data_IF_186678841857
#
_entry.id   IF_186678841857
#
_cell.length_a   1.000
_cell.length_b   1.000
_cell.length_c   1.000
_cell.angle_alpha   90.00
_cell.angle_beta   90.00
_cell.angle_gamma   90.00
#
_symmetry.space_group_name_H-M   'P 1'
#
loop_
_entity.id
_entity.type
_entity.pdbx_description
1 polymer ?
#
# COMPACT_ATOMS: atom_id res chain seq x y z
N UNK A 1 27.68 19.89 9.37
CA UNK A 1 28.15 18.09 9.52
C UNK A 1 27.37 17.56 10.03
N UNK A 2 25.78 17.00 9.90
CA UNK A 2 25.45 16.52 10.92
C UNK A 2 25.64 15.36 11.34
N UNK A 3 26.52 14.25 11.47
CA UNK A 3 27.10 13.30 11.97
C UNK A 3 28.41 12.88 11.48
N UNK A 4 29.35 12.27 11.63
CA UNK A 4 30.41 11.55 10.83
C UNK A 4 30.30 10.00 11.31
N UNK A 5 30.35 9.14 10.19
CA UNK A 5 30.19 7.52 10.26
C UNK A 5 31.80 7.01 9.52
N UNK A 6 31.86 6.10 10.19
CA UNK A 6 33.71 5.21 10.57
C UNK A 6 32.84 4.02 10.16
N UNK A 7 33.26 3.46 8.85
CA UNK A 7 33.08 2.23 8.31
C UNK A 7 34.30 1.12 8.40
N UNK A 8 33.60 -0.17 8.24
CA UNK A 8 35.12 -1.25 8.88
C UNK A 8 35.26 -1.22 9.98
N UNK A 9 34.47 -1.19 11.12
CA UNK A 9 34.84 -0.89 12.29
C UNK A 9 35.89 -0.36 12.73
N UNK A 10 36.12 0.69 11.69
CA UNK A 10 36.92 1.90 12.49
C UNK A 10 36.59 2.24 13.54
N UNK A 11 37.49 3.05 14.42
CA UNK A 11 37.07 3.48 16.02
C UNK A 11 37.45 4.94 15.71
N UNK A 12 36.88 5.88 15.97
CA UNK A 12 37.30 7.30 16.15
C UNK A 12 38.31 7.50 17.12
N UNK A 13 39.34 8.08 17.08
CA UNK A 13 40.49 8.41 17.46
C UNK A 13 40.11 9.69 18.61
N UNK A 14 41.37 9.85 19.68
CA UNK A 14 40.90 10.77 20.62
C UNK A 14 40.57 12.17 20.16
N UNK A 15 40.86 12.73 19.14
CA UNK A 15 41.21 14.17 18.86
C UNK A 15 39.47 14.30 17.89
N UNK A 16 39.23 13.16 17.20
CA UNK A 16 38.04 13.03 16.49
C UNK A 16 36.70 13.33 17.04
N UNK A 17 36.88 12.66 18.55
CA UNK A 17 36.07 12.38 19.91
C UNK A 17 35.77 13.77 20.41
N UNK A 18 36.63 14.34 20.68
CA UNK A 18 36.97 16.36 21.36
C UNK A 18 36.33 16.70 20.35
N UNK A 19 36.56 16.81 18.81
CA UNK A 19 36.48 17.62 17.81
C UNK A 19 34.62 17.64 17.82
N UNK A 20 34.26 16.06 17.64
CA UNK A 20 32.82 16.01 17.97
C UNK A 20 31.87 16.96 19.28
N UNK A 21 32.36 16.20 20.18
CA UNK A 21 32.17 16.91 21.23
C UNK A 21 32.28 18.48 21.59
N UNK A 22 33.19 18.91 20.70
CA UNK A 22 33.34 20.69 21.14
C UNK A 22 32.12 21.17 19.66
N UNK A 23 31.76 20.12 18.60
CA UNK A 23 31.21 21.29 17.59
C UNK A 23 29.64 20.30 17.56
N UNK A 24 28.67 19.68 18.93
CA UNK A 24 27.81 18.88 18.56
C UNK A 24 27.77 17.82 17.36
N UNK A 25 29.00 17.18 16.96
CA UNK A 25 28.65 16.13 15.95
C UNK A 25 28.57 14.85 16.34
N UNK A 26 27.78 14.13 16.28
CA UNK A 26 27.88 12.78 16.73
C UNK A 26 28.81 11.74 15.59
N UNK A 27 30.10 10.82 16.72
CA UNK A 27 30.79 10.27 15.40
C UNK A 27 29.96 8.66 15.68
N UNK A 28 29.94 8.01 14.88
CA UNK A 28 28.98 6.15 15.09
C UNK A 28 30.26 5.76 14.43
N UNK A 29 30.00 4.13 14.18
CA UNK A 29 31.08 3.48 13.68
C UNK A 29 29.96 2.23 13.05
N UNK A 30 30.30 1.38 12.27
CA UNK A 30 29.65 0.30 11.47
C UNK A 30 31.10 -0.57 10.71
N UNK A 31 30.54 -1.36 11.04
CA UNK A 31 31.14 -2.65 10.57
C UNK A 31 30.67 -3.10 9.02
N UNK A 32 29.92 -2.18 8.12
CA UNK A 32 29.89 -2.39 6.86
C UNK A 32 31.14 -1.40 6.35
N UNK A 33 31.06 -2.07 5.31
CA UNK A 33 31.79 -1.09 4.15
C UNK A 33 31.49 -0.01 3.68
N UNK A 34 32.18 1.02 3.00
CA UNK A 34 31.39 2.27 2.80
C UNK A 34 30.25 2.45 1.40
N UNK A 35 30.11 1.52 0.59
CA UNK A 35 29.67 1.19 -0.29
C UNK A 35 28.05 0.62 -0.14
N UNK A 36 28.30 -0.73 0.72
CA UNK A 36 27.35 -1.33 1.58
C UNK A 36 26.33 -0.11 2.58
N UNK A 37 27.12 0.41 3.17
CA UNK A 37 26.69 1.47 4.36
C UNK A 37 25.78 2.45 3.58
N UNK A 38 26.48 3.05 2.38
CA UNK A 38 25.80 4.22 1.35
C UNK A 38 24.70 3.52 1.20
N UNK A 39 24.85 2.19 0.19
CA UNK A 39 23.46 1.64 -0.04
C UNK A 39 22.33 1.71 0.89
N UNK A 40 22.76 0.81 1.93
CA UNK A 40 21.33 0.58 3.15
C UNK A 40 21.02 1.98 3.21
N UNK A 41 21.72 2.85 3.34
CA UNK A 41 21.50 4.21 4.29
C UNK A 41 20.67 4.93 3.06
N UNK A 42 20.87 5.25 2.15
CA UNK A 42 20.32 5.66 0.68
C UNK A 42 18.74 4.95 0.44
N UNK A 43 18.89 3.17 0.89
CA UNK A 43 17.71 3.01 0.67
C UNK A 43 16.88 2.97 1.72
N UNK A 44 17.02 3.37 2.75
CA UNK A 44 16.37 3.74 3.94
C UNK A 44 15.65 5.49 3.95
N UNK A 45 16.90 5.94 3.46
CA UNK A 45 16.45 7.26 3.51
C UNK A 45 15.20 7.45 2.30
N UNK A 46 15.65 7.35 0.93
CA UNK A 46 14.14 7.18 0.30
C UNK A 46 13.32 6.55 0.77
N UNK A 47 12.71 5.94 1.31
CA UNK A 47 11.72 5.80 2.38
C UNK A 47 11.33 6.56 3.07
N UNK A 48 11.91 7.01 4.33
CA UNK A 48 11.73 8.07 4.94
C UNK A 48 10.98 9.18 4.85
N UNK A 49 12.13 9.77 4.02
CA UNK A 49 12.25 10.94 3.54
C UNK A 49 11.23 10.70 1.87
N UNK A 50 10.56 10.39 1.71
CA UNK A 50 9.72 10.11 0.45
C UNK A 50 8.83 10.94 0.50
N UNK A 51 8.09 11.67 0.01
CA UNK A 51 7.23 12.48 -0.27
C UNK A 51 5.57 11.73 0.08
N UNK A 52 4.79 11.82 1.02
CA UNK A 52 4.06 11.37 1.96
C UNK A 52 2.75 11.86 2.04
N UNK A 53 1.62 11.80 1.66
CA UNK A 53 0.39 11.66 1.85
C UNK A 53 -0.94 11.22 2.53
N UNK A 54 -1.87 11.01 2.95
CA UNK A 54 -2.84 10.35 3.68
C UNK A 54 -4.36 10.31 3.03
N UNK A 55 -4.94 9.11 3.23
CA UNK A 55 -6.29 9.00 2.13
C UNK A 55 -6.61 8.19 3.06
N UNK A 56 -8.07 8.28 3.29
CA UNK A 56 -9.53 7.26 3.68
C UNK A 56 -9.46 6.40 3.20
N UNK A 57 -9.56 4.80 3.74
CA UNK A 57 -9.93 3.60 3.07
C UNK A 57 -8.75 2.45 3.26
N UNK A 58 -9.39 1.12 3.51
CA UNK A 58 -8.49 0.06 3.59
C UNK A 58 -7.46 -0.24 2.46
N UNK A 59 -6.48 -0.74 2.93
CA UNK A 59 -5.05 -1.35 1.97
C UNK A 59 -5.42 -2.75 2.47
N UNK A 60 -5.10 -3.46 1.63
CA UNK A 60 -5.42 -4.96 1.56
C UNK A 60 -4.22 -5.65 0.60
N UNK A 61 -3.78 -6.57 1.01
CA UNK A 61 -2.66 -7.49 -0.23
C UNK A 61 -3.65 -8.93 -0.44
N UNK A 62 -4.10 -8.84 -1.67
CA UNK A 62 -5.04 -9.78 -2.34
C UNK A 62 -3.98 -10.25 -3.56
N UNK A 63 -3.55 -11.56 -3.13
CA UNK A 63 -2.69 -12.58 -3.99
C UNK A 63 -1.12 -11.51 -4.07
N UNK A 64 -1.00 -10.88 -3.20
CA UNK A 64 0.62 -10.09 -3.34
C UNK A 64 0.32 -8.61 -4.40
N UNK A 65 -1.03 -8.46 -4.48
CA UNK A 65 -1.38 -7.24 -4.97
C UNK A 65 -2.04 -6.60 -4.02
N UNK A 66 -1.52 -4.74 -3.84
CA UNK A 66 -2.34 -4.09 -2.85
C UNK A 66 -3.23 -3.70 -3.70
N UNK A 67 -4.07 -3.75 -2.41
CA UNK A 67 -5.73 -3.23 -3.02
C UNK A 67 -6.05 -2.30 -2.62
N UNK A 68 -5.81 -1.38 -2.54
CA UNK A 68 -6.82 0.54 -1.75
C UNK A 68 -7.93 0.63 -2.45
N UNK A 69 -8.80 -0.01 -1.49
CA UNK A 69 -10.46 0.14 -1.37
C UNK A 69 -10.89 1.10 -0.82
N UNK A 70 -11.43 2.25 -1.42
CA UNK A 70 -12.00 3.78 -1.25
C UNK A 70 -13.45 4.06 -1.46
N UNK A 71 -13.93 4.84 -0.55
CA UNK A 71 -15.46 4.93 -0.95
C UNK A 71 -16.09 5.83 -0.13
N UNK A 72 -17.12 6.34 -0.24
CA UNK A 72 -17.95 7.06 1.48
C UNK A 72 -17.98 6.29 1.98
N UNK A 73 -17.76 7.38 3.32
CA UNK A 73 -18.08 6.64 4.66
C UNK A 73 -19.31 5.38 5.17
N UNK A 74 -18.97 4.23 5.43
CA UNK A 74 -20.20 3.26 5.30
C UNK A 74 -20.57 2.23 4.19
N UNK A 75 -20.25 2.49 3.19
CA UNK A 75 -20.50 1.95 1.86
C UNK A 75 -20.29 0.32 2.06
N UNK A 76 -18.87 0.07 2.62
CA UNK A 76 -18.54 -1.56 3.19
C UNK A 76 -17.12 -1.86 2.82
N UNK A 77 -16.78 -0.65 2.69
CA UNK A 77 -15.13 -1.08 2.35
C UNK A 77 -14.46 -2.21 3.71
N UNK A 78 -14.68 -1.86 5.20
CA UNK A 78 -14.00 -2.47 5.89
C UNK A 78 -15.13 -4.55 6.36
N UNK A 79 -16.39 -4.25 5.70
CA UNK A 79 -16.83 -5.44 5.68
C UNK A 79 -16.35 -5.95 4.27
N UNK A 80 -15.94 -5.85 3.22
CA UNK A 80 -14.86 -6.06 2.09
C UNK A 80 -14.03 -6.80 2.68
N UNK A 81 -12.85 -5.91 3.80
CA UNK A 81 -11.88 -6.17 4.07
C UNK A 81 -12.13 -7.24 5.12
N UNK A 82 -12.97 -7.68 6.15
CA UNK A 82 -12.94 -9.02 6.84
C UNK A 82 -13.16 -9.49 6.25
N UNK A 83 -14.15 -9.47 5.04
CA UNK A 83 -14.15 -11.25 4.29
C UNK A 83 -13.19 -11.84 3.25
N UNK A 84 -12.26 -10.50 2.92
CA UNK A 84 -11.23 -10.59 2.22
C UNK A 84 -10.16 -11.49 3.28
N UNK A 85 -9.83 -10.83 4.54
CA UNK A 85 -8.95 -11.60 5.58
C UNK A 85 -9.52 -12.98 6.28
N UNK A 86 -10.45 -13.01 5.99
CA UNK A 86 -10.95 -14.42 6.31
C UNK A 86 -10.99 -15.14 5.14
N UNK A 87 -11.02 -15.06 4.03
CA UNK A 87 -10.38 -15.88 2.62
C UNK A 87 -8.55 -15.92 2.45
N UNK A 88 -8.06 -15.32 3.69
CA UNK A 88 -6.70 -15.80 4.30
C UNK A 88 -5.89 -14.24 2.81
N UNK A 89 -6.24 -12.98 2.85
CA UNK A 89 -5.89 -12.19 2.64
C UNK A 89 -5.78 -11.76 3.51
N UNK A 90 -4.46 -10.39 3.37
CA UNK A 90 -3.73 -9.96 4.40
C UNK A 90 -3.98 -7.68 4.26
N UNK A 91 -4.15 -7.91 5.64
CA UNK A 91 -4.47 -6.02 5.87
C UNK A 91 -3.59 -5.56 5.82
N UNK A 92 -3.30 -4.67 6.03
CA UNK A 92 -1.82 -3.35 5.58
C UNK A 92 -2.98 -2.01 6.94
N UNK A 93 -4.16 -1.36 6.48
CA UNK A 93 -4.49 -0.74 7.39
C UNK A 93 -5.76 -0.53 6.95
N UNK A 94 -6.75 -0.16 8.15
CA UNK A 94 -7.80 0.53 8.08
C UNK A 94 -7.89 1.87 8.63
N UNK A 95 -9.11 2.52 7.54
CA UNK A 95 -9.04 3.99 7.91
C UNK A 95 -8.51 5.32 7.18
N UNK A 96 -7.39 4.82 7.92
CA UNK A 96 -6.17 5.63 7.26
C UNK A 96 -4.75 5.10 6.79
N UNK A 97 -4.60 5.53 5.23
CA UNK A 97 -3.48 4.96 4.77
C UNK A 97 -2.64 6.13 4.66
N UNK A 98 -0.99 5.50 5.05
CA UNK A 98 -0.31 6.62 4.59
C UNK A 98 0.72 6.26 3.29
N UNK A 99 0.06 7.30 2.32
CA UNK A 99 0.81 6.81 0.81
C UNK A 99 2.38 7.57 0.65
N UNK A 100 2.93 6.60 0.09
CA UNK A 100 4.39 7.10 0.77
C UNK A 100 5.21 6.72 -1.00
N UNK A 101 5.24 8.01 -1.92
CA UNK A 101 6.10 7.98 -3.35
C UNK A 101 7.58 7.68 -3.13
N UNK A 102 7.98 6.40 -3.07
CA UNK A 102 9.65 5.61 -2.85
C UNK A 102 10.34 5.65 -4.62
N UNK A 103 9.27 5.72 -5.37
CA UNK A 103 10.12 5.90 -6.78
C UNK A 103 9.22 6.56 -7.57
N UNK A 104 9.60 7.09 -9.26
CA UNK A 104 8.81 7.40 -10.15
C UNK A 104 7.31 6.57 -10.73
N UNK A 105 7.57 5.15 -10.30
CA UNK A 105 6.61 4.12 -10.21
C UNK A 105 6.07 3.61 -9.07
N UNK A 106 6.68 3.66 -8.34
CA UNK A 106 6.06 3.02 -6.59
C UNK A 106 5.62 3.74 -5.92
N UNK A 107 4.58 3.15 -5.76
CA UNK A 107 3.78 3.85 -4.22
C UNK A 107 3.64 2.46 -3.40
N UNK A 108 3.88 2.82 -2.16
CA UNK A 108 3.46 2.49 -0.51
C UNK A 108 2.68 3.10 0.34
N UNK A 109 1.99 1.60 0.52
CA UNK A 109 0.57 1.67 1.62
C UNK A 109 1.29 1.52 2.84
N UNK A 110 0.89 2.19 3.97
CA UNK A 110 1.62 2.18 5.13
C UNK A 110 0.37 1.97 6.25
N UNK A 111 -0.09 1.54 7.79
CA UNK A 111 -0.56 1.77 8.65
C UNK A 111 -0.16 2.87 9.19
N UNK A 112 -0.86 4.17 10.01
CA UNK A 112 -0.33 5.09 10.94
C UNK A 112 0.21 3.90 12.35
N UNK A 113 0.90 4.00 12.76
CA UNK A 113 1.47 3.35 14.25
C UNK A 113 0.10 2.97 15.39
N UNK A 114 -0.71 4.42 15.49
CA UNK A 114 -1.59 4.17 16.58
C UNK A 114 -2.47 2.73 16.26
N UNK A 115 -2.92 2.60 14.66
CA UNK A 115 -4.03 2.13 13.91
C UNK A 115 -3.80 0.79 13.67
N UNK A 116 -2.29 0.65 13.40
CA UNK A 116 -1.91 -0.70 13.01
C UNK A 116 -2.11 -1.92 13.45
N UNK A 117 -2.64 -2.85 12.52
CA UNK A 117 -3.73 -4.09 12.75
C UNK A 117 -4.87 -4.09 13.31
N UNK A 118 -5.57 -2.80 13.82
CA UNK A 118 -6.71 -2.80 14.05
C UNK A 118 -7.90 -2.44 12.72
N UNK A 119 -8.84 -2.95 13.04
CA UNK A 119 -9.92 -2.97 11.99
C UNK A 119 -10.81 -2.18 13.15
N UNK A 120 -12.12 -1.37 12.40
CA UNK A 120 -13.42 -0.83 13.40
C UNK A 120 -14.17 -1.45 12.21
N UNK A 121 -15.22 -1.90 13.21
CA UNK A 121 -16.63 -2.98 12.57
C UNK A 121 -17.74 -2.13 13.47
N UNK A 122 -18.54 -1.54 12.57
CA UNK A 122 -19.74 -0.79 13.23
C UNK A 122 -20.75 -1.96 13.87
N UNK A 123 -21.29 -1.30 15.20
CA UNK A 123 -21.88 -2.32 16.04
C UNK A 123 -20.71 -3.39 17.21
N UNK A 124 -19.51 -3.38 16.37
CA UNK A 124 -18.93 -4.72 16.97
C UNK A 124 -18.05 -3.64 17.85
N UNK A 125 -17.10 -2.38 17.34
CA UNK A 125 -15.69 -2.04 17.57
C UNK A 125 -14.86 -2.03 17.01
N UNK A 126 -13.68 -1.77 17.80
CA UNK A 126 -12.52 -1.81 17.20
C UNK A 126 -11.89 -3.93 17.60
N UNK A 127 -11.24 -4.15 16.48
CA UNK A 127 -10.69 -5.70 16.50
C UNK A 127 -9.23 -5.52 16.34
N UNK A 128 -8.48 -6.33 17.00
CA UNK A 128 -7.12 -6.70 16.81
C UNK A 128 -6.63 -7.87 15.94
N UNK A 129 -6.91 -7.69 14.27
CA UNK A 129 -7.06 -8.61 12.98
C UNK A 129 -5.54 -9.41 13.49
N UNK A 130 -4.53 -8.93 13.96
CA UNK A 130 -3.34 -10.37 14.30
C UNK A 130 -3.62 -11.20 15.02
N UNK A 131 -4.47 -10.57 16.46
CA UNK A 131 -4.89 -11.40 17.61
C UNK A 131 -5.77 -12.26 17.00
N UNK A 132 -6.62 -12.33 16.13
CA UNK A 132 -8.15 -13.00 16.18
C UNK A 132 -7.61 -13.71 14.99
N UNK A 133 -7.00 -13.61 13.88
CA UNK A 133 -6.68 -14.26 12.77
C UNK A 133 -5.35 -14.66 12.37
N UNK A 134 -4.19 -14.17 13.35
CA UNK A 134 -3.62 -14.99 13.57
C UNK A 134 -1.98 -13.54 12.59
N UNK A 135 -0.67 -14.31 12.77
CA UNK A 135 0.07 -13.12 11.65
C UNK A 135 0.55 -13.32 10.46
N UNK A 136 -0.26 -14.26 9.91
CA UNK A 136 -0.59 -14.04 8.59
C UNK A 136 -1.68 -13.19 7.53
N UNK A 137 -2.34 -12.86 8.50
CA UNK A 137 -3.59 -11.74 7.89
C UNK A 137 -3.01 -10.48 8.04
N UNK A 138 -1.99 -10.31 8.62
CA UNK A 138 -1.46 -9.16 8.30
C UNK A 138 -0.07 -8.59 7.63
N UNK A 139 -0.33 -7.59 7.14
CA UNK A 139 1.33 -7.05 6.62
C UNK A 139 1.58 -5.50 6.58
N UNK A 140 2.78 -5.54 7.55
CA UNK A 140 3.18 -3.64 7.56
C UNK A 140 2.99 -2.46 6.61
N UNK A 141 3.53 -3.29 4.66
CA UNK A 141 3.63 -2.21 4.12
C UNK A 141 2.69 -2.54 2.64
N UNK A 142 2.55 -2.54 1.73
CA UNK A 142 2.02 -2.99 0.35
C UNK A 142 2.88 -1.74 -0.26
N UNK A 143 2.68 -2.53 -2.31
CA UNK A 143 2.86 -1.45 -2.94
C UNK A 143 1.15 -1.15 -2.95
N UNK A 144 1.22 -0.16 -3.56
CA UNK A 144 -0.50 0.47 -3.94
C UNK A 144 -0.49 0.06 -5.37
N UNK A 145 -0.80 -1.20 -6.02
CA UNK A 145 -1.24 -1.64 -7.51
C UNK A 145 -2.26 -1.11 -8.12
N UNK A 146 -3.54 -0.81 -7.02
CA UNK A 146 -4.92 -0.93 -7.73
C UNK A 146 -5.93 -0.03 -6.74
N UNK A 147 -6.53 0.47 -7.07
CA UNK A 147 -7.39 1.31 -6.74
C UNK A 147 -8.88 0.64 -6.83
N UNK A 148 -9.93 0.34 -5.83
CA UNK A 148 -10.78 0.08 -6.14
C UNK A 148 -11.87 0.76 -5.57
N UNK A 149 -12.72 2.28 -6.42
CA UNK A 149 -13.17 3.09 -5.70
C UNK A 149 -15.19 2.43 -6.07
N UNK A 150 -15.59 2.08 -4.48
CA UNK A 150 -16.89 1.69 -4.32
C UNK A 150 -17.54 3.07 -4.26
N UNK A 151 -18.81 2.92 -4.74
CA UNK A 151 -19.87 4.53 -5.30
C UNK A 151 -21.16 3.50 -5.17
N UNK A 152 -21.71 4.23 -4.89
CA UNK A 152 -23.50 3.57 -4.61
C UNK A 152 -23.93 3.85 -6.13
N UNK A 153 -24.88 2.32 -6.02
CA UNK A 153 -25.32 2.20 -7.71
C UNK A 153 -26.21 3.41 -7.71
N UNK A 154 -25.99 3.86 -9.11
CA UNK A 154 -27.11 4.67 -9.53
C UNK A 154 -27.63 4.65 -10.90
N UNK A 155 -29.21 4.36 -11.12
CA UNK A 155 -29.74 4.23 -12.40
C UNK A 155 -29.64 5.13 -13.34
N UNK A 156 -29.41 6.16 -13.33
CA UNK A 156 -28.96 7.13 -14.48
C UNK A 156 -27.39 7.25 -14.87
N UNK A 157 -26.83 6.46 -14.50
CA UNK A 157 -25.57 6.40 -14.94
C UNK A 157 -25.11 4.97 -15.45
N UNK A 158 -24.27 5.46 -16.39
CA UNK A 158 -23.81 4.12 -17.47
C UNK A 158 -22.32 3.53 -16.45
N UNK A 159 -21.97 2.30 -16.57
CA UNK A 159 -21.27 1.54 -15.82
C UNK A 159 -20.52 0.60 -17.15
N UNK A 160 -19.24 0.63 -16.97
CA UNK A 160 -18.31 0.03 -18.60
C UNK A 160 -18.58 -1.34 -17.74
N UNK A 161 -19.24 -2.53 -18.81
CA UNK A 161 -19.54 -3.62 -18.70
C UNK A 161 -18.09 -4.18 -19.14
N UNK A 162 -17.54 -3.84 -20.73
CA UNK A 162 -16.76 -4.50 -20.95
C UNK A 162 -15.13 -4.11 -20.51
N UNK A 163 -14.77 -3.61 -19.46
CA UNK A 163 -13.68 -3.08 -19.16
C UNK A 163 -12.25 -2.94 -19.93
N UNK A 164 -12.73 -2.03 -21.21
CA UNK A 164 -11.94 -2.03 -22.37
C UNK A 164 -11.01 -0.85 -21.81
N UNK A 165 -11.43 -0.01 -21.34
CA UNK A 165 -10.38 1.51 -21.25
C UNK A 165 -10.39 1.39 -19.48
N UNK A 166 -9.13 1.75 -19.71
CA UNK A 166 -8.57 1.26 -18.08
C UNK A 166 -8.61 3.13 -17.54
N UNK A 167 -9.34 2.77 -16.20
CA UNK A 167 -9.18 4.44 -15.30
C UNK A 167 -7.89 4.35 -14.73
N UNK A 168 -7.65 5.15 -14.54
CA UNK A 168 -6.70 5.86 -13.15
C UNK A 168 -7.12 6.59 -12.14
N UNK A 169 -6.68 6.65 -10.80
CA UNK A 169 -6.63 8.32 -10.13
C UNK A 169 -5.13 8.03 -9.81
N UNK A 170 -4.35 9.50 -9.48
CA UNK A 170 -3.07 9.70 -8.98
C UNK A 170 -2.91 10.27 -8.03
N UNK A 171 -1.89 9.77 -7.04
CA UNK A 171 -1.09 9.69 -5.96
C UNK A 171 -0.11 10.52 -5.68
N UNK A 172 0.54 12.15 -5.76
CA UNK A 172 1.74 12.05 -5.85
C UNK A 172 2.89 12.17 -7.00
N UNK A 173 1.55 12.49 -8.12
CA UNK A 173 2.34 12.55 -9.31
C UNK A 173 1.94 10.99 -10.37
N UNK A 174 1.97 9.57 -9.62
CA UNK A 174 2.21 7.97 -10.00
C UNK A 174 0.82 8.30 -10.38
N UNK A 175 0.24 6.91 -11.35
CA UNK A 175 -1.08 6.79 -11.98
C UNK A 175 -0.81 5.76 -11.72
N UNK A 176 -2.41 4.98 -10.63
CA UNK A 176 -2.98 3.74 -10.29
C UNK A 176 -3.72 3.78 -10.91
N UNK A 177 -4.25 2.28 -11.64
CA UNK A 177 -5.49 1.62 -12.31
C UNK A 177 -6.42 2.01 -11.30
N UNK A 178 -7.36 2.33 -11.54
CA UNK A 178 -9.07 2.62 -10.62
C UNK A 178 -10.03 1.94 -11.37
N UNK A 179 -10.74 1.18 -10.63
CA UNK A 179 -11.75 0.50 -11.16
C UNK A 179 -12.77 1.24 -9.99
N UNK A 180 -14.06 1.48 -10.60
CA UNK A 180 -15.35 2.24 -10.20
C UNK A 180 -15.89 0.90 -10.28
N UNK A 181 -16.59 0.94 -8.82
CA UNK A 181 -17.30 -0.88 -8.30
C UNK A 181 -18.70 -0.23 -7.57
N UNK A 182 -20.00 0.02 -8.44
CA UNK A 182 -21.06 0.35 -8.21
C UNK A 182 -21.71 -1.23 -6.85
N UNK A 183 -21.95 -0.50 -5.82
CA UNK A 183 -22.74 -1.76 -4.78
C UNK A 183 -23.96 -1.57 -4.97
N UNK A 184 -24.49 -2.90 -4.76
CA UNK A 184 -25.68 -2.94 -5.10
C UNK A 184 -26.02 -4.49 -3.66
N UNK A 185 -26.82 -4.25 -3.03
CA UNK A 185 -27.16 -5.64 -1.90
C UNK A 185 -26.94 -6.62 -2.93
N UNK A 186 -26.78 -8.01 -1.89
CA UNK A 186 -26.60 -8.84 -2.38
C UNK A 186 -25.26 -9.28 -3.23
N UNK A 187 -24.53 -8.10 -3.42
CA UNK A 187 -22.76 -8.48 -4.34
C UNK A 187 -21.85 -8.49 -2.90
N UNK A 188 -21.16 -9.49 -3.18
CA UNK A 188 -19.97 -10.14 -2.14
C UNK A 188 -18.83 -9.17 -2.99
N UNK A 189 -18.86 -7.93 -2.12
CA UNK A 189 -17.43 -7.09 -2.31
C UNK A 189 -16.25 -7.86 -2.74
N UNK A 190 -16.03 -8.60 -1.41
CA UNK A 190 -14.33 -9.51 -1.61
C UNK A 190 -14.09 -10.32 -3.03
N UNK A 191 -15.13 -11.03 -3.38
CA UNK A 191 -14.81 -12.41 -4.67
C UNK A 191 -14.47 -10.96 -5.83
N UNK A 192 -15.52 -9.78 -6.05
CA UNK A 192 -15.17 -8.46 -7.09
C UNK A 192 -13.86 -8.17 -7.09
N UNK A 193 -13.56 -7.98 -5.42
CA UNK A 193 -11.69 -7.21 -5.13
C UNK A 193 -11.06 -8.48 -5.56
N UNK A 194 -10.76 -9.80 -5.55
CA UNK A 194 -10.08 -10.96 -5.96
C UNK A 194 -10.00 -10.89 -7.28
N UNK A 195 -11.18 -10.96 -7.96
CA UNK A 195 -11.32 -11.19 -9.70
C UNK A 195 -10.51 -10.03 -10.15
N UNK A 196 -10.66 -8.67 -9.88
CA UNK A 196 -10.08 -7.51 -10.28
C UNK A 196 -8.92 -7.58 -9.92
N UNK A 197 -8.36 -7.89 -8.72
CA UNK A 197 -6.64 -7.92 -8.68
C UNK A 197 -6.15 -9.09 -9.52
N UNK A 198 -6.70 -10.73 -9.83
CA UNK A 198 -6.08 -11.48 -10.48
C UNK A 198 -6.70 -10.77 -12.06
N UNK A 199 -7.35 -10.42 -12.41
CA UNK A 199 -7.72 -9.99 -13.82
C UNK A 199 -6.88 -8.73 -14.07
N UNK A 200 -6.35 -7.63 -13.48
CA UNK A 200 -5.49 -6.76 -13.41
C UNK A 200 -4.03 -7.33 -13.52
N UNK A 201 -3.38 -8.34 -12.71
CA UNK A 201 -2.27 -8.98 -13.09
C UNK A 201 -2.18 -9.85 -14.23
N UNK A 202 -3.17 -10.33 -15.11
CA UNK A 202 -3.48 -11.09 -16.38
C UNK A 202 -2.94 -10.19 -17.23
N UNK A 203 -3.71 -8.90 -16.97
CA UNK A 203 -3.76 -7.79 -18.39
C UNK A 203 -1.58 -7.22 -18.02
N UNK A 204 -1.23 -7.05 -16.96
CA UNK A 204 0.10 -7.15 -16.97
C UNK A 204 1.20 -7.99 -17.63
N UNK A 205 0.54 -8.97 -17.51
CA UNK A 205 0.80 -10.42 -18.32
C UNK A 205 1.31 -10.40 -19.68
N UNK A 206 0.33 -9.47 -20.17
CA UNK A 206 -0.47 -8.95 -21.69
C UNK A 206 -1.51 -9.35 -22.16
N UNK A 207 -2.73 -10.46 -21.08
CA UNK A 207 -3.70 -11.16 -21.85
C UNK A 207 -4.47 -10.15 -21.36
N UNK A 208 -5.31 -10.03 -21.84
CA UNK A 208 -6.51 -9.05 -21.82
C UNK A 208 -7.68 -9.87 -22.54
N UNK A 209 -8.75 -10.08 -21.58
CA UNK A 209 -10.27 -11.07 -22.52
C UNK A 209 -10.54 -10.19 -22.99
N UNK A 210 -11.40 -8.81 -22.70
CA UNK A 210 -11.85 -7.92 -23.30
C UNK A 210 -11.27 -7.42 -24.65
N UNK A 211 -10.08 -6.96 -25.10
CA UNK A 211 -9.43 -7.05 -26.67
C UNK A 211 -9.28 -8.03 -26.89
N UNK A 212 -9.74 -9.87 -26.38
CA UNK A 212 -9.70 -10.78 -27.12
C UNK A 212 -11.17 -11.23 -28.28
N UNK A 213 -12.17 -10.93 -26.99
CA UNK A 213 -13.57 -10.91 -27.56
C UNK A 213 -13.74 -9.68 -28.80
N UNK A 214 -13.33 -8.56 -28.61
CA UNK A 214 -13.11 -7.80 -29.60
C UNK A 214 -12.81 -7.86 -30.48
N UNK A 215 -11.48 -8.83 -30.77
CA UNK A 215 -10.90 -9.11 -32.05
C UNK A 215 -11.75 -10.22 -32.69
N UNK A 216 -12.36 -11.09 -31.95
CA UNK A 216 -13.14 -12.39 -32.33
C UNK A 216 -14.76 -11.73 -33.22
N UNK A 217 -15.22 -10.27 -32.82
CA UNK A 217 -16.40 -9.71 -33.51
C UNK A 217 -15.84 -8.65 -34.35
N UNK A 218 -14.59 -8.86 -35.21
CA UNK A 218 -14.57 -8.52 -36.07
C UNK A 218 -13.71 -9.57 -37.33
#
# INVERSE_FOLDING_TARGET
IPCLILCRGNKPDEDMVAAGLRHGVPIMSTHFDTSRFNAELSRWLNVELAPCITRHGVLVDVYGEGVLIMGESGIGERDAALELIKRGHRLVTDDVVEIRRVSAETLIGTSPAITKHFIELRGIGIIDVKALFGVESILDSASIDMVIQLEEWRRDKDYDRMGLDDQYTEFLGNKVICHKIPIRPGRNLAVIVEAASVNQRQKRMGYNAARKIKKKKK
#
